data_IF_676781931212
#
_entry.id   IF_676781931212
#
_cell.length_a   1.000
_cell.length_b   1.000
_cell.length_c   1.000
_cell.angle_alpha   90.00
_cell.angle_beta   90.00
_cell.angle_gamma   90.00
#
_symmetry.space_group_name_H-M   'P 1'
#
loop_
_entity.id
_entity.type
_entity.pdbx_description
1 polymer ?
#
# COMPACT_ATOMS: atom_id res chain seq x y z
N UNK A 1 -8.46 22.58 -2.21
CA UNK A 1 -8.09 21.92 -0.84
C UNK A 1 -7.51 20.66 -0.87
N UNK A 2 -6.56 20.15 0.13
CA UNK A 2 -5.74 18.92 -0.14
C UNK A 2 -6.67 17.88 -0.67
N UNK A 3 -6.24 16.63 -0.95
CA UNK A 3 -7.10 15.27 -1.23
C UNK A 3 -8.64 15.87 -1.61
N UNK A 4 -8.49 16.43 -3.36
CA UNK A 4 -9.70 16.65 -4.12
C UNK A 4 -9.39 16.15 -5.05
N UNK A 5 -10.48 14.89 -5.44
CA UNK A 5 -10.56 14.60 -6.25
C UNK A 5 -11.57 14.94 -7.49
N UNK A 6 -10.97 15.04 -8.69
CA UNK A 6 -11.73 16.25 -9.64
C UNK A 6 -11.33 16.10 -11.12
N UNK A 7 -11.82 16.57 -12.10
CA UNK A 7 -11.72 16.82 -13.42
C UNK A 7 -10.79 17.75 -13.73
N UNK A 8 -10.07 18.47 -14.04
CA UNK A 8 -9.39 19.73 -14.43
C UNK A 8 -8.73 19.65 -15.97
N UNK A 9 -9.15 20.87 -16.67
CA UNK A 9 -8.72 21.71 -17.44
C UNK A 9 -7.16 22.16 -17.46
N UNK A 10 -6.47 21.22 -18.36
CA UNK A 10 -5.17 22.16 -17.94
C UNK A 10 -4.46 22.44 -19.72
N UNK A 11 -3.90 24.48 -19.23
CA UNK A 11 -3.96 24.69 -20.36
C UNK A 11 -1.90 24.89 -20.54
N UNK A 12 -1.22 24.24 -21.65
CA UNK A 12 0.06 23.97 -21.34
C UNK A 12 1.04 25.19 -21.58
N UNK A 13 1.34 25.70 -20.71
CA UNK A 13 2.04 26.93 -20.79
C UNK A 13 4.09 26.88 -21.27
N UNK A 14 4.63 27.66 -21.68
CA UNK A 14 5.70 27.33 -21.75
C UNK A 14 7.09 26.39 -20.79
N UNK A 15 6.37 26.68 -19.44
CA UNK A 15 6.85 25.67 -18.14
C UNK A 15 6.07 24.81 -17.43
N UNK A 16 5.13 25.51 -17.18
CA UNK A 16 4.11 24.98 -16.15
C UNK A 16 3.07 24.42 -17.22
N UNK A 17 1.85 23.93 -16.03
CA UNK A 17 0.72 23.75 -16.89
C UNK A 17 -0.36 24.54 -15.52
N UNK A 18 -1.40 25.39 -16.56
CA UNK A 18 -2.27 26.20 -15.71
C UNK A 18 -3.87 25.35 -15.86
N UNK A 19 -3.84 25.42 -14.49
CA UNK A 19 -5.89 24.69 -14.30
C UNK A 19 -6.46 25.82 -14.78
N UNK A 20 -7.65 25.90 -15.94
CA UNK A 20 -8.42 26.74 -16.52
C UNK A 20 -9.49 26.61 -16.13
N UNK A 21 -10.00 24.93 -15.91
CA UNK A 21 -11.39 24.42 -15.68
C UNK A 21 -11.38 23.79 -14.40
N UNK A 22 -12.03 23.69 -13.49
CA UNK A 22 -12.14 22.03 -12.14
C UNK A 22 -13.50 21.83 -12.34
N UNK A 23 -13.74 20.33 -11.99
CA UNK A 23 -14.95 19.98 -11.34
C UNK A 23 -14.65 19.05 -10.40
N UNK A 24 -15.50 19.75 -9.42
CA UNK A 24 -15.02 18.67 -8.04
C UNK A 24 -15.92 17.33 -7.77
N UNK A 25 -15.07 16.04 -8.37
CA UNK A 25 -15.98 14.79 -8.05
C UNK A 25 -16.06 15.02 -6.31
N UNK A 26 -14.89 14.54 -5.38
CA UNK A 26 -15.36 14.66 -3.99
C UNK A 26 -13.61 14.93 -3.46
N UNK A 27 -13.99 15.63 -2.66
CA UNK A 27 -13.11 16.45 -1.66
C UNK A 27 -12.76 15.57 0.13
N UNK A 28 -13.26 14.07 0.06
CA UNK A 28 -12.42 13.40 1.14
C UNK A 28 -12.83 13.86 2.42
N UNK A 29 -13.70 14.76 2.39
CA UNK A 29 -13.76 15.91 3.95
C UNK A 29 -13.00 14.87 5.57
N UNK A 30 -14.20 13.41 5.48
CA UNK A 30 -13.61 12.96 6.57
C UNK A 30 -12.44 12.46 6.64
N UNK A 31 -11.07 12.22 5.63
CA UNK A 31 -10.12 12.16 5.86
C UNK A 31 -9.44 13.05 6.43
N UNK A 32 -9.71 14.46 6.34
CA UNK A 32 -9.28 16.20 6.32
C UNK A 32 -9.99 16.29 8.22
N UNK A 33 -10.95 15.89 8.72
CA UNK A 33 -11.26 16.30 9.92
C UNK A 33 -10.88 14.90 11.05
N UNK A 34 -9.89 13.92 10.45
CA UNK A 34 -9.67 13.22 11.29
C UNK A 34 -8.35 13.17 11.62
N UNK A 35 -6.86 13.17 12.23
CA UNK A 35 -5.69 13.20 12.27
C UNK A 35 -5.00 12.22 11.84
N UNK A 36 -5.54 10.31 12.03
CA UNK A 36 -5.20 9.11 11.72
C UNK A 36 -5.30 9.12 10.18
N UNK A 37 -7.06 9.82 10.14
CA UNK A 37 -7.26 9.21 8.28
C UNK A 37 -6.06 9.85 7.07
N UNK A 38 -5.84 11.39 8.09
CA UNK A 38 -5.32 12.05 7.27
C UNK A 38 -4.04 12.16 7.22
N UNK A 39 -3.40 10.99 8.45
CA UNK A 39 -2.32 10.53 7.93
C UNK A 39 -1.85 9.31 6.68
N UNK A 40 -2.91 8.36 7.14
CA UNK A 40 -2.85 7.62 6.23
C UNK A 40 -3.18 7.87 4.61
N UNK A 41 -4.09 9.41 4.26
CA UNK A 41 -4.39 9.50 3.51
C UNK A 41 -3.21 10.33 2.43
N UNK A 42 -2.08 10.74 3.62
CA UNK A 42 -0.80 11.60 2.97
C UNK A 42 0.07 10.59 2.95
N UNK A 43 0.16 9.46 3.50
CA UNK A 43 0.97 8.38 2.98
C UNK A 43 0.95 7.82 1.87
N UNK A 44 -0.71 7.55 1.48
CA UNK A 44 -1.28 6.84 0.59
C UNK A 44 -0.86 7.97 -0.61
N UNK A 45 -0.37 9.15 -1.08
CA UNK A 45 -0.18 9.84 -1.70
C UNK A 45 1.22 10.01 -2.06
N UNK A 46 2.00 10.14 -0.67
CA UNK A 46 3.49 10.24 -0.55
C UNK A 46 3.59 8.51 -1.54
N UNK A 47 3.67 7.65 -1.32
CA UNK A 47 3.82 6.37 -2.17
C UNK A 47 3.33 6.49 -3.32
N UNK A 48 2.61 6.92 -4.07
CA UNK A 48 2.60 7.52 -5.51
C UNK A 48 3.30 8.25 -6.16
N UNK A 49 3.64 9.61 -5.19
CA UNK A 49 4.93 10.32 -5.53
C UNK A 49 6.12 9.55 -5.36
N UNK A 50 6.59 8.83 -4.91
CA UNK A 50 7.57 8.02 -4.75
C UNK A 50 8.03 6.77 -5.40
N UNK A 51 6.94 6.49 -6.60
CA UNK A 51 6.69 5.35 -7.26
C UNK A 51 6.28 5.51 -8.29
N UNK A 52 6.03 6.28 -8.57
CA UNK A 52 5.83 7.13 -9.94
C UNK A 52 6.57 7.60 -11.14
N UNK A 53 7.29 8.16 -11.93
CA UNK A 53 7.70 9.08 -12.79
C UNK A 53 7.07 9.88 -13.50
N UNK A 54 7.70 11.39 -13.01
CA UNK A 54 6.80 12.34 -13.66
C UNK A 54 6.31 12.40 -15.35
N UNK A 55 5.61 12.70 -15.60
CA UNK A 55 4.87 12.93 -17.01
C UNK A 55 4.25 11.33 -17.55
N UNK A 56 4.30 10.17 -16.82
CA UNK A 56 3.52 8.78 -16.97
C UNK A 56 2.46 9.06 -16.06
N UNK A 57 1.26 8.23 -16.87
CA UNK A 57 0.04 8.09 -16.81
C UNK A 57 -0.15 6.39 -16.01
N UNK A 58 -0.10 6.12 -14.93
CA UNK A 58 -0.82 4.74 -14.73
C UNK A 58 -2.45 4.83 -13.99
N UNK A 59 -3.10 4.65 -15.09
CA UNK A 59 -4.82 4.40 -14.33
C UNK A 59 -5.24 4.00 -13.60
N UNK A 60 -4.31 2.18 -13.88
CA UNK A 60 -4.62 1.16 -12.59
C UNK A 60 -4.44 1.43 -10.96
N UNK A 61 -3.34 2.48 -11.11
CA UNK A 61 -2.81 2.90 -9.66
C UNK A 61 -3.41 3.89 -9.15
N UNK A 62 -3.79 4.92 -10.01
CA UNK A 62 -5.08 6.01 -10.10
C UNK A 62 -6.21 5.49 -9.80
N UNK A 63 -6.67 4.80 -9.99
CA UNK A 63 -7.86 3.81 -9.45
C UNK A 63 -7.75 3.00 -8.03
N UNK A 64 -6.76 2.69 -8.03
CA UNK A 64 -5.97 1.80 -6.78
C UNK A 64 -6.63 3.13 -5.31
N UNK A 65 -5.67 4.31 -5.33
CA UNK A 65 -5.70 5.21 -4.41
C UNK A 65 -7.01 5.73 -4.67
N UNK A 66 -7.26 6.27 -5.24
CA UNK A 66 -8.97 6.99 -5.24
C UNK A 66 -9.97 5.94 -4.83
N UNK A 67 -10.22 4.66 -5.15
CA UNK A 67 -10.98 3.65 -4.18
C UNK A 67 -10.35 3.65 -2.76
N UNK A 68 -8.58 3.11 -2.70
CA UNK A 68 -8.09 3.95 -1.09
C UNK A 68 -8.98 5.24 -0.15
N UNK A 69 -9.04 6.19 -1.23
CA UNK A 69 -9.41 7.26 -0.15
C UNK A 69 -10.83 6.97 0.16
N UNK A 70 -11.52 6.64 -1.36
CA UNK A 70 -13.22 6.46 -0.39
C UNK A 70 -13.12 5.22 0.38
N UNK A 71 -12.88 4.00 0.35
CA UNK A 71 -12.81 3.05 1.55
C UNK A 71 -12.21 4.11 3.20
N UNK A 72 -10.88 4.66 3.13
CA UNK A 72 -10.88 5.71 4.07
C UNK A 72 -11.65 6.42 4.67
N UNK A 73 -12.35 7.20 3.88
CA UNK A 73 -13.06 8.11 4.03
C UNK A 73 -14.70 7.41 5.00
N UNK A 74 -14.89 6.39 4.06
CA UNK A 74 -16.24 5.69 5.05
C UNK A 74 -15.83 4.71 6.22
N UNK A 75 -15.09 4.72 6.42
CA UNK A 75 -14.44 3.93 7.54
C UNK A 75 -14.83 2.35 7.08
N UNK A 76 -15.18 1.72 6.10
CA UNK A 76 -15.71 0.43 5.55
C UNK A 76 -14.55 -0.42 5.87
N UNK A 77 -13.26 -0.32 5.96
CA UNK A 77 -12.25 -1.09 6.08
C UNK A 77 -11.50 -0.35 7.70
N UNK A 78 -10.44 -1.34 8.32
CA UNK A 78 -9.54 -1.56 9.17
C UNK A 78 -8.85 -0.63 8.39
N UNK A 79 -8.19 0.80 8.81
CA UNK A 79 -7.35 1.20 7.98
C UNK A 79 -5.78 0.99 7.78
N UNK A 80 -5.29 0.05 8.42
CA UNK A 80 -4.24 -0.86 8.57
C UNK A 80 -3.94 -1.68 7.54
N UNK A 81 -5.02 -2.51 7.39
CA UNK A 81 -5.39 -3.51 6.07
C UNK A 81 -5.40 -2.66 4.49
N UNK A 82 -6.45 -1.64 5.06
CA UNK A 82 -6.39 -0.70 4.08
C UNK A 82 -4.79 -0.43 3.15
N UNK A 83 -4.04 0.18 4.41
CA UNK A 83 -2.97 0.11 3.67
C UNK A 83 -1.94 -0.88 3.54
N UNK A 84 -2.26 -2.12 3.95
CA UNK A 84 -1.13 -3.42 3.03
C UNK A 84 -1.78 -3.47 1.86
N UNK A 85 -3.01 -3.66 1.87
CA UNK A 85 -3.32 -4.03 0.56
C UNK A 85 -3.13 -3.01 -0.57
N UNK A 86 -3.13 -1.46 -0.26
CA UNK A 86 -2.93 -0.76 -1.30
C UNK A 86 -1.08 -0.63 -1.81
N UNK A 87 -0.33 -1.43 -0.64
CA UNK A 87 1.30 -1.12 -0.53
C UNK A 87 1.30 -2.40 -1.72
N UNK A 88 0.79 -3.87 -1.35
CA UNK A 88 0.50 -4.46 -2.33
C UNK A 88 -0.16 -4.61 -4.19
N UNK A 89 -0.48 -3.41 -4.19
CA UNK A 89 -1.41 -2.95 -5.25
C UNK A 89 -0.09 -2.24 -6.15
N UNK A 90 0.18 -1.48 -5.15
CA UNK A 90 1.09 0.01 -5.58
C UNK A 90 2.69 -1.31 -6.14
N UNK A 91 3.13 -2.09 -5.18
CA UNK A 91 4.12 -2.71 -6.09
C UNK A 91 3.51 -3.36 -7.03
N UNK A 92 2.64 -4.07 -7.43
CA UNK A 92 1.79 -5.16 -8.48
C UNK A 92 2.10 -4.09 -9.84
N UNK A 93 1.24 -2.52 -9.40
CA UNK A 93 1.09 -2.28 -10.58
C UNK A 93 2.42 -1.34 -10.92
N UNK A 94 3.39 -1.41 -10.53
CA UNK A 94 5.11 -0.57 -10.46
C UNK A 94 5.72 -1.90 -11.13
N UNK A 95 5.72 -2.63 -11.47
CA UNK A 95 6.11 -4.03 -11.79
C UNK A 95 6.80 -4.90 -10.87
N UNK A 96 6.94 -4.36 -9.37
CA UNK A 96 7.20 -5.40 -8.16
C UNK A 96 6.54 -6.24 -7.36
N UNK A 97 5.60 -6.88 -8.69
CA UNK A 97 4.63 -7.77 -7.39
C UNK A 97 5.14 -8.87 -6.88
N UNK A 98 4.62 -9.34 -5.66
CA UNK A 98 4.79 -10.21 -4.99
C UNK A 98 4.88 -11.67 -5.84
N UNK A 99 5.61 -12.73 -5.60
CA UNK A 99 5.22 -13.87 -6.22
C UNK A 99 5.54 -15.02 -5.31
N UNK A 100 3.91 -14.86 -4.97
CA UNK A 100 3.44 -15.99 -3.49
C UNK A 100 2.98 -17.54 -3.88
N UNK A 101 2.66 -17.63 -5.16
CA UNK A 101 2.08 -18.39 -5.89
C UNK A 101 3.71 -19.95 -6.27
N UNK A 102 4.47 -18.67 -6.86
CA UNK A 102 6.49 -19.94 -6.53
C UNK A 102 6.96 -19.71 -5.80
N UNK A 103 8.09 -20.60 -5.32
CA UNK A 103 8.97 -19.90 -5.37
C UNK A 103 10.12 -19.19 -5.76
N UNK A 104 10.40 -17.97 -5.29
CA UNK A 104 11.21 -16.87 -5.93
C UNK A 104 12.49 -17.52 -6.65
N UNK A 105 13.25 -18.10 -6.12
CA UNK A 105 14.48 -19.35 -6.35
C UNK A 105 13.88 -20.05 -7.31
N UNK A 106 13.32 -21.06 -6.95
CA UNK A 106 13.16 -22.57 -7.63
C UNK A 106 11.93 -22.49 -8.41
N UNK A 107 11.49 -21.93 -8.63
CA UNK A 107 9.63 -21.29 -8.82
C UNK A 107 8.95 -22.88 -8.85
N UNK A 108 9.28 -23.35 -7.89
CA UNK A 108 7.90 -24.52 -7.65
C UNK A 108 6.90 -23.94 -6.75
N UNK A 109 6.04 -24.65 -7.43
CA UNK A 109 4.59 -23.70 -6.41
C UNK A 109 4.81 -24.32 -5.28
N UNK A 110 4.07 -22.89 -4.21
CA UNK A 110 4.43 -23.06 -3.02
C UNK A 110 2.76 -23.51 -2.42
N UNK A 111 2.88 -24.30 -1.35
CA UNK A 111 1.57 -24.84 -0.75
C UNK A 111 1.46 -23.57 0.01
N UNK A 112 2.72 -23.60 1.01
CA UNK A 112 2.87 -22.72 1.99
C UNK A 112 4.05 -22.27 2.24
N UNK A 113 4.44 -21.16 2.53
CA UNK A 113 5.77 -20.16 2.80
C UNK A 113 5.62 -19.78 4.49
N UNK A 114 6.88 -19.99 4.87
CA UNK A 114 7.68 -19.20 6.56
C UNK A 114 8.12 -18.18 6.18
N UNK A 115 8.61 -17.07 4.74
CA UNK A 115 9.79 -16.50 4.59
C UNK A 115 9.41 -15.73 3.13
N UNK A 116 9.32 -14.48 3.12
CA UNK A 116 9.41 -13.63 2.38
C UNK A 116 11.05 -12.95 1.95
N UNK A 117 11.73 -13.52 0.71
CA UNK A 117 12.23 -12.66 0.16
C UNK A 117 12.48 -11.25 0.13
N UNK A 118 13.35 -10.28 0.41
CA UNK A 118 13.19 -9.10 -0.07
C UNK A 118 13.84 -8.82 -1.23
N UNK A 119 15.23 -9.93 -1.66
CA UNK A 119 16.11 -9.39 -2.95
C UNK A 119 15.29 -10.04 -4.06
N UNK A 120 14.35 -10.79 -3.84
CA UNK A 120 13.45 -11.31 -5.31
C UNK A 120 11.75 -10.93 -5.05
N UNK A 121 11.43 -10.32 -4.01
CA UNK A 121 9.73 -9.90 -3.79
C UNK A 121 9.31 -11.19 -3.86
N UNK A 122 9.38 -11.94 -3.14
CA UNK A 122 8.20 -13.28 -3.09
C UNK A 122 8.45 -14.18 -2.01
N UNK A 123 7.61 -15.25 -2.00
CA UNK A 123 7.85 -16.69 -0.74
C UNK A 123 9.22 -17.16 -1.07
N UNK A 124 9.61 -17.57 -0.31
CA UNK A 124 11.15 -18.79 -0.53
C UNK A 124 10.13 -20.60 0.08
N UNK A 125 10.68 -21.06 -0.63
CA UNK A 125 10.16 -22.49 -0.87
C UNK A 125 11.03 -23.11 0.86
N UNK A 126 10.59 -24.28 1.44
CA UNK A 126 11.42 -25.13 2.75
C UNK A 126 12.87 -25.28 1.98
N UNK A 127 13.07 -26.08 0.90
CA UNK A 127 14.07 -26.21 0.14
C UNK A 127 15.09 -25.67 -0.17
N UNK A 128 14.99 -23.93 -0.51
CA UNK A 128 15.77 -23.22 -1.05
C UNK A 128 16.42 -22.48 0.43
N UNK A 129 17.64 -21.89 0.46
CA UNK A 129 17.91 -21.42 1.41
C UNK A 129 17.45 -19.64 1.89
N UNK A 130 17.19 -19.35 2.76
CA UNK A 130 16.04 -18.18 3.46
C UNK A 130 17.85 -17.09 3.71
N UNK A 131 18.05 -16.55 2.56
CA UNK A 131 18.77 -15.01 2.63
C UNK A 131 18.24 -14.10 2.54
N UNK A 132 18.72 -12.67 3.39
CA UNK A 132 18.12 -11.56 2.98
C UNK A 132 16.49 -11.74 2.79
N UNK A 133 15.20 -11.62 4.04
CA UNK A 133 14.38 -11.24 4.06
C UNK A 133 13.54 -11.53 5.58
N UNK A 134 12.21 -12.01 5.40
CA UNK A 134 11.45 -12.22 6.48
C UNK A 134 10.36 -12.61 7.21
N UNK A 135 10.84 -13.45 7.93
CA UNK A 135 10.43 -15.08 8.70
C UNK A 135 8.72 -14.56 8.89
N UNK A 136 7.78 -15.17 8.28
CA UNK A 136 6.25 -15.13 8.72
C UNK A 136 5.68 -16.41 8.89
N UNK A 137 4.46 -16.29 9.56
CA UNK A 137 3.56 -17.08 9.62
C UNK A 137 2.89 -17.27 8.85
N UNK A 138 2.03 -18.98 8.80
CA UNK A 138 1.17 -19.20 7.71
C UNK A 138 -0.25 -18.42 7.69
N UNK A 139 -0.56 -18.09 8.75
CA UNK A 139 -1.98 -17.13 8.92
C UNK A 139 -1.69 -15.66 7.73
N UNK A 140 0.08 -15.17 7.99
CA UNK A 140 0.34 -14.06 6.95
C UNK A 140 0.47 -14.69 5.71
N UNK A 141 1.31 -15.39 5.53
CA UNK A 141 1.09 -16.10 4.07
C UNK A 141 -0.11 -16.11 3.54
N UNK A 142 -0.85 -16.72 4.09
CA UNK A 142 -2.29 -16.62 3.61
C UNK A 142 -3.07 -15.40 3.44
N UNK A 143 -2.63 -14.15 3.97
CA UNK A 143 -3.41 -13.16 4.48
C UNK A 143 -2.75 -12.33 2.72
N UNK A 144 -1.58 -12.11 3.17
CA UNK A 144 -0.95 -11.72 1.51
C UNK A 144 -1.35 -12.51 0.62
N UNK A 145 -1.50 -13.61 0.29
CA UNK A 145 -1.83 -14.02 -1.00
C UNK A 145 -3.57 -13.56 -1.22
N UNK A 146 -4.22 -13.54 0.02
CA UNK A 146 -5.47 -12.85 -0.20
C UNK A 146 -5.47 -11.67 -0.79
N UNK A 147 -4.52 -10.74 0.24
CA UNK A 147 -4.62 -9.11 -0.74
C UNK A 147 -3.93 -9.16 -1.65
N UNK A 148 -3.09 -10.01 -2.34
CA UNK A 148 -2.44 -9.80 -3.45
C UNK A 148 -3.52 -10.48 -4.80
N UNK A 149 -4.42 -11.25 -4.36
CA UNK A 149 -5.27 -11.84 -5.24
C UNK A 149 -6.89 -10.80 -5.31
N UNK A 150 -7.23 -10.31 -4.23
CA UNK A 150 -8.85 -9.75 -4.41
C UNK A 150 -8.23 -8.40 -4.48
N UNK A 151 -9.28 -7.28 -5.01
CA UNK A 151 -9.40 -6.04 -5.58
C UNK A 151 -9.34 -5.67 -3.94
N UNK A 152 -9.25 -3.99 -3.76
CA UNK A 152 -9.65 -3.55 -2.32
C UNK A 152 -11.00 -3.33 -2.16
N UNK A 153 -11.85 -3.26 -3.23
CA UNK A 153 -13.56 -3.50 -2.95
C UNK A 153 -14.01 -4.65 -2.23
N UNK A 154 -13.18 -5.42 -2.48
CA UNK A 154 -14.01 -7.39 -1.87
C UNK A 154 -12.86 -7.51 -0.30
N UNK A 155 -12.24 -6.49 -0.27
CA UNK A 155 -11.47 -7.30 1.13
C UNK A 155 -12.12 -6.40 2.49
N UNK A 156 -13.54 -5.79 2.48
CA UNK A 156 -14.19 -4.70 3.06
C UNK A 156 -14.27 -5.90 4.83
N UNK A 157 -14.39 -7.21 4.22
CA UNK A 157 -15.12 -8.17 5.47
C UNK A 157 -13.65 -8.78 6.32
N UNK A 158 -12.65 -8.23 5.91
CA UNK A 158 -11.33 -8.81 6.73
C UNK A 158 -11.20 -8.58 7.88
N UNK A 159 -11.07 -9.41 8.96
CA UNK A 159 -10.49 -9.07 10.28
C UNK A 159 -9.65 -9.79 10.29
N UNK A 160 -8.57 -9.71 10.97
CA UNK A 160 -6.82 -10.20 11.14
C UNK A 160 -6.67 -9.19 12.70
N UNK A 161 -5.48 -10.05 12.93
CA UNK A 161 -5.19 -9.93 14.53
C UNK A 161 -4.19 -9.44 14.45
N UNK A 162 -3.29 -8.25 15.52
CA UNK A 162 -2.22 -7.53 15.77
C UNK A 162 -1.49 -8.07 15.04
N UNK A 163 -0.35 -9.72 15.25
CA UNK A 163 0.26 -10.01 15.09
C UNK A 163 0.48 -10.63 13.86
N UNK A 164 -0.56 -10.35 12.79
CA UNK A 164 -0.58 -10.63 11.25
C UNK A 164 -0.28 -9.34 11.09
N UNK A 165 -0.77 -8.17 11.88
CA UNK A 165 -1.29 -6.62 11.20
C UNK A 165 0.75 -6.33 11.08
N UNK A 166 1.42 -6.95 12.45
CA UNK A 166 2.75 -6.25 12.76
C UNK A 166 3.72 -7.75 11.57
N UNK A 167 3.19 -8.38 11.35
CA UNK A 167 3.85 -8.85 10.51
C UNK A 167 3.84 -8.10 9.35
N UNK A 168 2.89 -7.91 8.30
CA UNK A 168 2.37 -7.65 6.94
C UNK A 168 3.09 -5.96 7.08
N UNK A 169 3.02 -5.16 8.19
CA UNK A 169 3.84 -4.05 8.23
C UNK A 169 4.61 -4.23 7.89
N UNK A 170 5.86 -5.18 9.02
CA UNK A 170 7.05 -5.10 8.95
C UNK A 170 7.35 -6.01 7.05
N UNK A 171 6.69 -6.59 6.56
CA UNK A 171 7.46 -6.94 5.24
C UNK A 171 7.06 -6.18 4.90
N UNK A 172 6.25 -5.18 4.24
CA UNK A 172 5.75 -4.41 3.45
C UNK A 172 6.92 -2.80 3.52
N UNK A 173 6.64 -2.65 4.88
CA UNK A 173 7.70 -1.44 5.53
C UNK A 173 9.41 -1.72 4.63
N UNK A 174 9.89 -3.22 4.74
CA UNK A 174 11.42 -3.70 4.09
C UNK A 174 11.51 -3.62 2.70
N UNK A 175 10.05 -4.11 2.07
CA UNK A 175 9.95 -4.02 1.10
C UNK A 175 9.49 -3.15 -0.15
N UNK A 176 9.48 -1.73 0.55
CA UNK A 176 8.87 -0.65 -0.19
C UNK A 176 10.53 0.17 0.32
N UNK A 177 10.85 -0.09 1.15
CA UNK A 177 12.31 0.60 1.72
C UNK A 177 13.31 0.12 0.83
N UNK A 178 13.53 -1.01 0.21
CA UNK A 178 14.10 -1.87 -0.40
C UNK A 178 14.16 -1.37 -1.87
N UNK A 179 12.66 -1.06 -2.66
CA UNK A 179 12.22 -1.22 -3.79
C UNK A 179 12.47 0.08 -3.71
N UNK A 180 11.91 1.58 -3.37
CA UNK A 180 12.57 2.97 -3.40
C UNK A 180 12.90 3.78 -2.57
N UNK A 181 13.80 3.76 -3.22
CA UNK A 181 15.10 5.03 -2.38
C UNK A 181 14.80 6.10 -1.43
N UNK A 182 13.42 6.48 -1.84
CA UNK A 182 12.68 7.94 -1.12
C UNK A 182 11.79 6.86 -0.17
N UNK A 183 11.99 7.53 1.51
CA UNK A 183 10.85 6.97 2.63
C UNK A 183 9.80 7.80 2.81
N UNK A 184 8.73 7.36 2.47
CA UNK A 184 7.78 8.16 2.86
C UNK A 184 7.71 9.07 4.57
N UNK A 185 7.47 10.58 4.37
CA UNK A 185 7.49 11.04 5.81
C UNK A 185 6.82 11.32 6.50
N UNK A 186 5.14 10.63 6.18
CA UNK A 186 4.26 10.15 7.27
C UNK A 186 4.49 8.86 7.77
N UNK A 187 4.86 8.51 7.12
CA UNK A 187 5.78 6.86 8.04
C UNK A 187 5.87 7.12 9.68
N UNK A 188 6.98 7.91 9.64
CA UNK A 188 7.02 8.43 10.88
C UNK A 188 5.77 9.03 11.77
N UNK A 189 5.03 9.42 10.96
CA UNK A 189 3.86 10.19 11.78
C UNK A 189 2.85 8.92 12.69
N UNK A 190 2.81 7.95 11.48
CA UNK A 190 2.17 6.92 11.57
C UNK A 190 2.77 5.76 12.72
N UNK A 191 4.27 6.05 12.83
CA UNK A 191 4.97 5.16 13.96
C UNK A 191 4.29 5.28 15.44
N UNK A 192 4.18 7.39 15.59
CA UNK A 192 3.50 7.71 16.43
C UNK A 192 2.24 7.60 17.03
N UNK A 193 1.21 7.70 15.90
CA UNK A 193 -0.72 7.32 16.16
C UNK A 193 -0.11 6.08 16.81
N UNK A 194 0.64 5.32 16.30
CA UNK A 194 0.58 3.55 16.78
C UNK A 194 0.70 3.41 18.02
N UNK A 195 2.20 3.99 18.81
CA UNK A 195 2.95 3.98 20.03
C UNK A 195 1.54 4.46 20.84
N UNK A 196 1.06 5.60 20.73
CA UNK A 196 0.79 6.87 21.46
C UNK A 196 -0.93 5.80 21.55
N UNK A 197 -1.57 4.96 20.90
CA UNK A 197 -2.38 3.69 20.62
C UNK A 197 -2.48 2.87 21.77
N UNK A 198 -1.26 2.00 21.34
CA UNK A 198 -0.81 0.80 22.70
C UNK A 198 -0.81 1.46 24.13
N UNK A 199 -0.70 2.97 24.23
CA UNK A 199 -0.35 3.30 25.72
C UNK A 199 -1.61 3.56 26.19
N UNK A 200 -3.25 3.26 25.49
CA UNK A 200 -4.49 3.98 26.15
C UNK A 200 -5.30 2.75 26.01
N UNK A 201 -4.87 1.53 25.84
CA UNK A 201 -5.43 0.30 26.81
C UNK A 201 -4.57 -0.69 27.42
#
# INVERSE_FOLDING_TARGET
MPLTFGEYVLFKGRGLYTISEGKIVNSFRGCLDDLEKLTYSTYLCELIDISMVDDESNAVLFKELVTSLYLLNSNALDNEILMRAFEIKLLKATGYALDLENCCKCKRRLSYCDYISLAYSGGVCNRCEKSYGIPISSSTYNILRYLNFYSLDNIYKLKINDNIKKELYSIMKSLIGSIYQRRPKSLDMLDIIKESGDKNE
#
